data_IF_056474079045
#
_entry.id   IF_056474079045
#
_cell.length_a   1.000
_cell.length_b   1.000
_cell.length_c   1.000
_cell.angle_alpha   90.00
_cell.angle_beta   90.00
_cell.angle_gamma   90.00
#
_symmetry.space_group_name_H-M   'P 1'
#
loop_
_entity.id
_entity.type
_entity.pdbx_description
1 polymer ?
#
# COMPACT_ATOMS: atom_id res chain seq x y z
N UNK A 1 -15.73 9.73 -13.10
CA UNK A 1 -15.15 8.73 -12.55
C UNK A 1 -15.02 8.13 -11.15
N UNK A 2 -15.94 6.53 -10.93
CA UNK A 2 -16.11 6.67 -9.87
C UNK A 2 -14.69 5.57 -9.61
N UNK A 3 -14.15 5.70 -7.99
CA UNK A 3 -13.88 4.78 -7.62
C UNK A 3 -14.19 3.57 -6.81
N UNK A 4 -14.23 2.69 -6.96
CA UNK A 4 -14.76 1.46 -6.67
C UNK A 4 -14.16 0.81 -5.40
N UNK A 5 -15.08 1.16 -4.51
CA UNK A 5 -14.14 0.47 -2.99
C UNK A 5 -14.81 -1.03 -2.70
N UNK A 6 -13.67 -2.09 -2.59
CA UNK A 6 -14.27 -3.42 -2.53
C UNK A 6 -14.84 -3.31 -0.78
N UNK A 7 -16.10 -3.35 -0.62
CA UNK A 7 -16.47 -3.23 0.34
C UNK A 7 -16.14 -4.11 1.98
N UNK A 8 -15.64 -5.18 1.82
CA UNK A 8 -14.82 -7.07 2.18
C UNK A 8 -13.99 -7.05 2.26
N UNK A 9 -12.31 -6.60 2.10
CA UNK A 9 -11.49 -6.89 2.31
C UNK A 9 -10.70 -7.69 3.26
N UNK A 10 -11.22 -7.79 4.97
CA UNK A 10 -10.53 -7.20 6.09
C UNK A 10 -9.68 -8.68 6.63
N UNK A 11 -9.56 -9.79 5.29
CA UNK A 11 -8.96 -10.51 5.83
C UNK A 11 -7.75 -11.09 4.57
N UNK A 12 -7.22 -10.33 3.62
CA UNK A 12 -6.99 -9.84 2.70
C UNK A 12 -5.99 -9.66 2.79
N UNK A 13 -4.46 -9.75 2.60
CA UNK A 13 -3.13 -8.78 2.66
C UNK A 13 -3.41 -7.74 2.25
N UNK A 14 -3.16 -6.83 2.37
CA UNK A 14 -2.63 -5.03 2.24
C UNK A 14 -1.05 -4.59 2.02
N UNK A 15 -0.67 -4.50 0.75
CA UNK A 15 0.80 -4.20 0.91
C UNK A 15 0.92 -2.85 0.71
N UNK A 16 1.21 -1.65 1.50
CA UNK A 16 0.81 -0.50 1.08
C UNK A 16 2.47 0.41 0.47
N UNK A 17 2.76 1.24 -0.62
CA UNK A 17 4.10 1.38 -0.95
C UNK A 17 3.40 3.20 -1.20
N UNK A 18 4.78 4.06 -1.21
CA UNK A 18 4.62 5.37 -1.88
C UNK A 18 5.98 5.72 -2.93
N UNK A 19 6.00 6.83 -3.32
CA UNK A 19 7.43 6.67 -4.02
C UNK A 19 8.43 6.86 -4.05
N UNK A 20 8.68 7.03 -2.23
CA UNK A 20 9.98 6.38 -1.33
C UNK A 20 9.39 6.38 0.17
N UNK A 21 10.06 5.34 0.92
CA UNK A 21 9.32 4.61 1.89
C UNK A 21 8.59 5.29 3.01
N UNK A 22 9.13 6.55 3.35
CA UNK A 22 8.91 7.39 4.48
C UNK A 22 7.44 8.28 4.27
N UNK A 23 6.40 7.92 3.25
CA UNK A 23 5.26 8.70 3.52
C UNK A 23 3.98 7.71 3.37
N UNK A 24 4.25 6.43 3.59
CA UNK A 24 2.99 5.38 3.57
C UNK A 24 2.18 4.92 5.21
N UNK A 25 3.06 5.79 5.85
CA UNK A 25 2.11 5.66 7.27
C UNK A 25 1.12 5.97 7.33
N UNK A 26 0.68 7.25 6.95
CA UNK A 26 -0.52 8.06 6.53
C UNK A 26 -1.97 6.95 5.96
N UNK A 27 -1.76 6.10 5.04
CA UNK A 27 -2.52 5.32 4.58
C UNK A 27 -2.69 4.06 5.39
N UNK A 28 -1.40 3.61 6.43
CA UNK A 28 -1.18 2.50 7.43
C UNK A 28 -2.35 3.23 8.38
N UNK A 29 -2.26 3.97 8.85
CA UNK A 29 -2.70 4.65 9.75
C UNK A 29 -4.87 4.71 9.46
N UNK A 30 -5.01 4.78 8.11
CA UNK A 30 -6.31 5.10 7.46
C UNK A 30 -6.63 3.40 7.56
N UNK A 31 -5.97 2.76 6.81
CA UNK A 31 -6.15 1.16 6.86
C UNK A 31 -6.14 0.86 8.28
N UNK A 32 -5.27 0.63 8.78
CA UNK A 32 -5.51 -0.34 10.18
C UNK A 32 -5.98 0.83 11.11
N UNK A 33 -5.91 1.81 10.96
CA UNK A 33 -6.73 2.64 12.48
C UNK A 33 -8.45 2.75 12.17
N UNK A 34 -8.73 3.85 11.08
CA UNK A 34 -10.01 3.77 10.94
C UNK A 34 -10.82 2.67 10.40
N UNK A 35 -10.71 1.60 9.58
CA UNK A 35 -10.88 0.63 9.05
C UNK A 35 -10.98 -0.70 8.86
N UNK A 36 -9.91 -0.62 10.36
CA UNK A 36 -10.08 -1.91 11.20
C UNK A 36 -9.33 -3.24 9.93
N UNK A 37 -8.35 -2.76 9.05
CA UNK A 37 -7.93 -4.07 8.85
C UNK A 37 -6.18 -4.26 9.27
N UNK A 38 -6.69 -5.71 9.94
CA UNK A 38 -4.85 -5.63 10.10
C UNK A 38 -3.73 -6.81 10.04
N UNK A 39 -4.39 -6.92 8.36
CA UNK A 39 -2.83 -7.46 7.78
C UNK A 39 -2.40 -6.53 6.51
N UNK A 40 -2.07 -5.58 7.35
CA UNK A 40 -1.33 -4.56 6.30
C UNK A 40 0.13 -4.36 6.64
N UNK A 41 1.42 -4.69 5.42
CA UNK A 41 2.48 -4.29 5.66
C UNK A 41 2.50 -3.24 4.90
N UNK A 42 4.07 -2.80 5.66
CA UNK A 42 5.09 -1.42 4.26
C UNK A 42 6.01 -2.35 3.70
N UNK A 43 6.09 -1.30 2.45
CA UNK A 43 7.22 -1.52 1.23
C UNK A 43 7.57 -0.50 1.50
N UNK A 44 8.80 -0.96 2.37
CA UNK A 44 9.77 0.38 2.83
C UNK A 44 10.49 0.96 1.42
N UNK A 45 10.80 0.03 0.78
CA UNK A 45 11.48 -0.02 -0.92
C UNK A 45 10.66 1.15 -1.87
N UNK A 46 9.52 0.89 -1.46
CA UNK A 46 9.10 1.65 -2.51
C UNK A 46 8.66 1.50 -3.65
N UNK A 47 8.33 2.62 -4.70
CA UNK A 47 8.37 2.64 -6.01
C UNK A 47 10.27 2.97 -6.62
N UNK A 48 11.01 3.07 -5.26
CA UNK A 48 12.30 3.16 -6.17
C UNK A 48 13.39 2.13 -5.73
N UNK A 49 12.88 1.24 -4.74
CA UNK A 49 13.11 0.11 -5.22
C UNK A 49 12.76 -1.34 -5.96
N UNK A 50 11.34 -0.65 -6.46
CA UNK A 50 10.53 -1.68 -7.54
C UNK A 50 11.29 -0.97 -9.00
N UNK A 51 11.56 0.32 -8.95
CA UNK A 51 12.56 -0.06 -10.25
C UNK A 51 13.98 -0.03 -10.52
N UNK A 52 14.66 -0.22 -9.48
CA UNK A 52 16.02 -0.59 -9.36
C UNK A 52 16.54 -2.22 -9.19
N UNK A 53 15.09 -2.82 -8.80
CA UNK A 53 15.37 -4.53 -8.90
C UNK A 53 14.58 -4.67 -10.45
N UNK A 54 13.77 -4.55 -11.12
CA UNK A 54 12.67 -4.47 -11.78
C UNK A 54 13.17 -3.91 -13.12
N UNK A 55 13.65 -4.39 -14.85
CA UNK A 55 13.69 -3.22 -15.63
C UNK A 55 12.25 -2.98 -15.72
N UNK A 56 11.46 -1.90 -15.63
CA UNK A 56 10.24 -1.36 -16.23
C UNK A 56 10.27 -1.08 -17.24
N UNK A 57 10.26 -2.34 -18.10
CA UNK A 57 10.07 -1.90 -19.81
C UNK A 57 8.75 -0.71 -19.66
N UNK A 58 8.71 0.09 -19.83
CA UNK A 58 7.93 1.15 -20.64
C UNK A 58 6.77 0.98 -21.65
#
# INVERSE_FOLDING_TARGET
MGVRIKQNVQHEEIIIYCGVGGYTSTGYFVIHSLLGYRNVKFYDGSAQAWVLEHDMEL
#
